data_IF_929616833201
#
_entry.id   IF_929616833201
#
_cell.length_a   1.000
_cell.length_b   1.000
_cell.length_c   1.000
_cell.angle_alpha   90.00
_cell.angle_beta   90.00
_cell.angle_gamma   90.00
#
_symmetry.space_group_name_H-M   'P 1'
#
loop_
_entity.id
_entity.type
_entity.pdbx_description
1 polymer ?
#
# COMPACT_ATOMS: atom_id res chain seq x y z
N UNK A 1 8.70 -52.21 -82.58
CA UNK A 1 8.71 -51.14 -81.64
C UNK A 1 8.08 -51.29 -80.55
N UNK A 2 8.80 -51.86 -79.11
CA UNK A 2 9.22 -50.70 -78.73
C UNK A 2 8.57 -50.58 -77.05
N UNK A 3 8.68 -51.57 -75.93
CA UNK A 3 9.42 -51.03 -74.81
C UNK A 3 8.44 -50.88 -73.74
N UNK A 4 9.06 -51.66 -72.42
CA UNK A 4 9.18 -51.21 -71.27
C UNK A 4 8.47 -50.14 -70.68
N UNK A 5 7.97 -50.28 -69.02
CA UNK A 5 9.02 -50.68 -67.91
C UNK A 5 8.22 -50.14 -66.50
N UNK A 6 8.25 -51.29 -65.61
CA UNK A 6 8.56 -50.68 -64.05
C UNK A 6 7.29 -49.84 -63.51
N UNK A 7 6.82 -50.20 -62.02
CA UNK A 7 6.29 -49.45 -61.37
C UNK A 7 7.20 -48.40 -60.96
N UNK A 8 6.41 -47.42 -59.53
CA UNK A 8 6.12 -47.67 -58.28
C UNK A 8 5.38 -46.70 -57.90
N UNK A 9 4.92 -46.59 -56.73
CA UNK A 9 4.26 -45.57 -55.59
C UNK A 9 4.92 -44.36 -55.21
N UNK A 10 4.19 -43.23 -55.34
CA UNK A 10 4.49 -42.78 -54.06
C UNK A 10 3.89 -42.33 -52.80
N UNK A 11 4.09 -43.26 -51.55
CA UNK A 11 4.19 -42.94 -50.13
C UNK A 11 4.72 -41.45 -50.43
N UNK A 12 4.31 -40.59 -49.79
CA UNK A 12 4.58 -39.31 -49.16
C UNK A 12 3.61 -38.20 -49.31
N UNK A 13 2.49 -38.11 -47.89
CA UNK A 13 1.59 -36.92 -47.86
C UNK A 13 1.30 -37.60 -46.22
N UNK A 14 2.36 -38.11 -44.90
CA UNK A 14 1.96 -37.99 -43.45
C UNK A 14 3.36 -37.82 -42.57
N UNK A 15 4.26 -36.54 -43.27
CA UNK A 15 5.24 -35.81 -42.42
C UNK A 15 5.01 -34.36 -41.93
N UNK A 16 4.34 -33.93 -42.20
CA UNK A 16 4.09 -32.29 -42.18
C UNK A 16 2.92 -31.54 -40.67
N UNK A 17 2.30 -33.11 -40.59
CA UNK A 17 1.39 -32.86 -39.62
C UNK A 17 2.26 -32.60 -37.87
N UNK A 18 3.02 -33.38 -38.06
CA UNK A 18 3.75 -33.40 -36.28
C UNK A 18 4.80 -32.63 -35.90
N UNK A 19 5.36 -32.18 -37.15
CA UNK A 19 6.80 -31.19 -37.39
C UNK A 19 5.39 -30.04 -36.63
N UNK A 20 4.77 -29.98 -37.12
CA UNK A 20 4.15 -28.18 -37.14
C UNK A 20 3.56 -28.30 -35.33
N UNK A 21 3.15 -28.92 -34.94
CA UNK A 21 2.59 -29.25 -33.37
C UNK A 21 3.62 -29.52 -32.44
N UNK A 22 4.97 -30.14 -32.85
CA UNK A 22 5.75 -29.70 -32.00
C UNK A 22 6.42 -28.56 -31.71
N UNK A 23 6.08 -27.66 -33.21
CA UNK A 23 7.33 -26.51 -33.02
C UNK A 23 6.04 -25.51 -32.01
N UNK A 24 4.72 -25.62 -32.53
CA UNK A 24 3.82 -24.45 -31.51
C UNK A 24 4.17 -25.13 -30.38
N UNK A 25 4.23 -26.22 -29.84
CA UNK A 25 4.38 -26.58 -28.56
C UNK A 25 5.82 -26.35 -27.89
N UNK A 26 6.43 -26.27 -28.62
CA UNK A 26 8.08 -25.54 -28.48
C UNK A 26 7.72 -24.20 -27.85
N UNK A 27 7.47 -23.65 -28.87
CA UNK A 27 7.29 -21.98 -28.77
C UNK A 27 6.50 -21.51 -28.02
N UNK A 28 5.22 -22.38 -27.67
CA UNK A 28 4.54 -22.04 -26.35
C UNK A 28 5.31 -22.11 -24.75
N UNK A 29 5.96 -23.36 -25.03
CA UNK A 29 6.78 -23.68 -24.16
C UNK A 29 8.09 -22.34 -23.87
N UNK A 30 8.54 -21.93 -24.69
CA UNK A 30 9.29 -20.99 -24.86
C UNK A 30 9.09 -19.83 -24.24
N UNK A 31 7.42 -19.24 -25.14
CA UNK A 31 6.70 -18.73 -24.37
C UNK A 31 6.49 -18.47 -23.01
N UNK A 32 6.54 -18.95 -22.45
CA UNK A 32 5.52 -19.77 -20.93
C UNK A 32 7.03 -19.58 -20.09
N UNK A 33 7.63 -19.93 -20.04
CA UNK A 33 9.16 -19.72 -19.61
C UNK A 33 9.76 -18.52 -19.41
N UNK A 34 9.80 -17.65 -20.56
CA UNK A 34 9.93 -16.25 -20.75
C UNK A 34 9.24 -15.35 -20.20
N UNK A 35 8.03 -15.91 -20.11
CA UNK A 35 6.82 -14.76 -19.72
C UNK A 35 7.15 -14.78 -17.37
N UNK A 36 7.31 -16.43 -17.56
CA UNK A 36 7.55 -17.09 -16.01
C UNK A 36 8.84 -15.91 -15.47
N UNK A 37 9.42 -15.93 -16.04
CA UNK A 37 10.68 -15.27 -15.62
C UNK A 37 10.68 -13.88 -15.60
N UNK A 38 9.83 -13.42 -16.09
CA UNK A 38 9.46 -11.68 -16.57
C UNK A 38 8.66 -11.28 -15.44
N UNK A 39 8.08 -12.34 -15.13
CA UNK A 39 7.28 -12.24 -13.53
C UNK A 39 7.63 -12.57 -12.06
N UNK A 40 8.56 -12.99 -12.71
CA UNK A 40 9.29 -13.44 -11.14
C UNK A 40 10.46 -12.54 -11.07
N UNK A 41 11.37 -11.61 -12.19
CA UNK A 41 11.96 -10.07 -11.96
C UNK A 41 11.27 -9.15 -11.89
N UNK A 42 9.62 -8.57 -12.48
CA UNK A 42 8.96 -8.10 -11.78
C UNK A 42 8.54 -8.02 -10.41
N UNK A 43 8.09 -9.35 -9.66
CA UNK A 43 7.78 -9.47 -8.29
C UNK A 43 9.12 -8.95 -7.84
N UNK A 44 10.59 -9.77 -8.10
CA UNK A 44 11.40 -9.51 -7.27
C UNK A 44 11.79 -8.05 -6.82
N UNK A 45 11.46 -7.40 -8.38
CA UNK A 45 11.64 -5.58 -8.30
C UNK A 45 10.38 -5.10 -7.10
N UNK A 46 9.14 -5.35 -7.70
CA UNK A 46 8.28 -4.77 -6.59
C UNK A 46 8.37 -4.80 -4.95
N UNK A 47 9.01 -6.07 -4.27
CA UNK A 47 9.34 -7.13 -3.56
C UNK A 47 10.59 -5.65 -2.45
N UNK A 48 11.40 -5.55 -3.77
CA UNK A 48 12.84 -4.52 -3.24
C UNK A 48 11.95 -2.70 -3.01
N UNK A 49 11.28 -2.74 -4.18
CA UNK A 49 10.79 -1.43 -3.78
C UNK A 49 9.53 -1.06 -2.33
N UNK A 50 9.12 -2.08 -2.33
CA UNK A 50 8.13 -2.91 -0.66
C UNK A 50 8.87 -2.53 0.31
N UNK A 51 10.03 -3.33 0.13
CA UNK A 51 11.18 -2.87 1.24
C UNK A 51 11.84 -1.79 1.46
N UNK A 52 11.91 -0.92 0.67
CA UNK A 52 12.95 0.52 0.67
C UNK A 52 11.32 1.65 1.10
N UNK A 53 9.85 1.31 1.13
CA UNK A 53 9.28 2.03 1.94
C UNK A 53 8.97 1.64 3.91
N UNK A 54 9.31 0.17 3.51
CA UNK A 54 9.13 -0.70 5.14
C UNK A 54 10.78 0.17 5.55
N UNK A 55 11.98 0.29 5.39
CA UNK A 55 12.86 0.72 5.94
C UNK A 55 12.97 1.93 6.15
N UNK A 56 12.32 2.87 5.57
CA UNK A 56 11.91 3.94 5.77
C UNK A 56 11.38 4.70 6.71
N UNK A 57 10.23 3.77 6.53
CA UNK A 57 8.94 3.83 7.80
C UNK A 57 9.88 3.85 9.53
N UNK A 58 10.45 2.47 9.30
CA UNK A 58 11.25 1.88 9.98
C UNK A 58 12.54 3.03 11.05
N UNK A 59 13.18 4.03 9.77
CA UNK A 59 14.07 4.67 10.28
C UNK A 59 13.19 5.95 10.78
N UNK A 60 12.15 6.61 10.35
CA UNK A 60 11.19 7.35 11.14
C UNK A 60 10.30 6.81 12.14
N UNK A 61 10.40 6.08 12.39
CA UNK A 61 9.54 5.78 13.82
C UNK A 61 10.35 5.77 14.88
N UNK A 62 11.24 6.53 14.99
CA UNK A 62 12.06 6.84 16.34
C UNK A 62 11.89 6.37 17.69
N UNK A 63 10.12 6.43 17.66
CA UNK A 63 9.74 6.29 18.86
C UNK A 63 8.40 6.20 19.15
N UNK A 64 7.88 5.15 18.39
CA UNK A 64 6.37 4.26 18.34
C UNK A 64 5.53 5.84 17.28
N UNK A 65 5.81 6.84 17.26
CA UNK A 65 5.16 7.72 16.60
C UNK A 65 5.80 8.45 15.24
N UNK A 66 4.34 8.82 14.52
CA UNK A 66 5.21 8.86 13.07
C UNK A 66 4.75 10.51 12.74
N UNK A 67 5.50 11.25 12.53
CA UNK A 67 4.53 12.45 11.91
C UNK A 67 4.31 12.56 10.90
N UNK A 68 3.22 13.27 10.52
CA UNK A 68 2.62 13.15 9.06
C UNK A 68 3.68 13.89 7.78
N UNK A 69 4.27 14.62 7.86
CA UNK A 69 5.19 14.61 6.82
C UNK A 69 6.01 13.26 6.27
N UNK A 70 6.75 12.68 7.50
CA UNK A 70 7.04 11.33 7.18
C UNK A 70 6.26 10.32 6.49
N UNK A 71 5.42 10.36 7.15
CA UNK A 71 3.78 9.19 6.57
C UNK A 71 3.84 9.74 5.06
N UNK A 72 3.46 11.22 4.99
CA UNK A 72 3.12 11.63 3.21
C UNK A 72 4.45 11.33 2.69
N UNK A 73 5.57 11.39 2.40
CA UNK A 73 6.81 11.28 1.93
C UNK A 73 6.58 9.36 1.74
N UNK A 74 6.49 8.65 2.63
CA UNK A 74 6.53 7.17 2.85
C UNK A 74 5.08 7.06 1.66
N UNK A 75 3.89 7.64 1.53
CA UNK A 75 2.97 7.68 0.67
C UNK A 75 3.16 8.24 -0.98
N UNK A 76 4.32 8.58 -1.04
CA UNK A 76 4.44 9.62 -1.62
C UNK A 76 5.81 8.80 -2.77
N UNK A 77 6.17 7.86 -1.78
CA UNK A 77 7.16 7.43 -2.51
C UNK A 77 6.99 5.32 -3.02
N UNK A 78 5.59 5.29 -2.40
CA UNK A 78 4.52 4.10 -2.95
C UNK A 78 4.04 4.22 -3.68
N UNK A 79 3.61 5.51 -3.86
CA UNK A 79 2.68 6.12 -5.54
C UNK A 79 3.95 6.24 -6.52
N UNK A 80 5.47 6.41 -6.22
CA UNK A 80 6.41 6.37 -7.03
C UNK A 80 6.76 4.99 -7.75
N UNK A 81 6.12 3.77 -6.76
CA UNK A 81 6.37 2.20 -6.99
C UNK A 81 5.47 1.73 -8.32
N UNK A 82 4.55 2.51 -8.50
CA UNK A 82 3.06 1.78 -9.46
C UNK A 82 2.46 0.44 -8.61
N UNK A 83 2.43 0.68 -7.60
CA UNK A 83 1.54 -0.92 -7.44
C UNK A 83 0.55 -0.70 -7.70
N UNK A 84 0.02 -2.37 -8.18
CA UNK A 84 -1.50 -2.31 -8.15
C UNK A 84 -1.99 -3.02 -6.93
N UNK A 85 -3.50 -3.14 -7.02
CA UNK A 85 -4.09 -3.62 -5.74
C UNK A 85 -3.83 -4.36 -5.22
N UNK A 86 -3.03 -5.85 -5.90
CA UNK A 86 -3.12 -7.43 -5.57
C UNK A 86 -1.57 -6.79 -5.02
N UNK A 87 -0.66 -6.26 -5.48
CA UNK A 87 0.30 -5.96 -5.34
C UNK A 87 0.52 -5.28 -3.78
N UNK A 88 -0.29 -4.56 -3.54
CA UNK A 88 -0.68 -3.66 -2.16
C UNK A 88 -1.18 -4.98 -1.29
N UNK A 89 -2.08 -5.95 -1.49
CA UNK A 89 -2.58 -6.73 -0.72
C UNK A 89 -1.20 -7.99 -0.59
N UNK A 90 -0.76 -7.82 -1.38
CA UNK A 90 0.65 -8.95 -1.08
C UNK A 90 1.75 -8.54 -0.48
N UNK A 91 2.34 -7.63 -0.61
CA UNK A 91 2.95 -6.39 0.12
C UNK A 91 3.31 -5.75 1.70
N UNK A 92 2.13 -5.33 1.37
CA UNK A 92 1.29 -4.06 2.72
C UNK A 92 0.74 -4.57 3.71
N UNK A 93 -0.37 -5.64 2.84
CA UNK A 93 -1.80 -6.42 3.72
C UNK A 93 -1.18 -7.69 4.53
N UNK A 94 0.15 -7.56 4.78
CA UNK A 94 0.58 -8.79 5.51
C UNK A 94 0.18 -8.15 7.43
N UNK A 95 -0.10 -9.07 7.84
CA UNK A 95 -0.10 -9.01 9.59
C UNK A 95 1.03 -8.79 10.38
N UNK A 96 1.98 -9.87 9.70
CA UNK A 96 3.24 -9.83 10.61
C UNK A 96 3.95 -8.07 10.20
N UNK A 97 3.24 -7.31 9.37
CA UNK A 97 4.01 -5.82 8.78
C UNK A 97 3.62 -5.11 10.45
N UNK A 98 4.39 -3.61 10.23
CA UNK A 98 3.70 -2.97 11.10
C UNK A 98 2.54 -2.08 10.31
N UNK A 99 1.55 -1.72 11.28
CA UNK A 99 0.38 -1.16 10.80
C UNK A 99 0.86 0.25 10.60
N UNK A 100 1.35 1.17 10.91
CA UNK A 100 2.03 1.76 9.98
C UNK A 100 2.48 1.71 8.61
N UNK A 101 2.63 0.86 8.10
CA UNK A 101 3.47 0.25 6.19
C UNK A 101 1.52 -0.37 6.00
N UNK A 102 1.02 -1.02 6.96
CA UNK A 102 -0.58 -1.29 6.37
C UNK A 102 -1.40 0.13 6.42
N UNK A 103 -1.48 0.82 6.98
CA UNK A 103 -1.99 2.23 6.80
C UNK A 103 -1.76 2.81 5.39
N UNK A 104 -0.24 2.95 5.40
CA UNK A 104 0.16 3.54 3.96
C UNK A 104 -0.65 3.14 3.12
N UNK A 105 -0.29 1.44 2.70
CA UNK A 105 -1.43 0.46 2.10
C UNK A 105 -2.88 0.76 1.65
N UNK A 106 -3.45 1.26 2.88
CA UNK A 106 -5.13 1.60 2.84
C UNK A 106 -4.99 3.03 2.34
N UNK A 107 -4.20 4.21 2.49
CA UNK A 107 -4.33 5.28 2.36
C UNK A 107 -3.97 5.21 0.61
N UNK A 108 -2.73 4.96 0.35
CA UNK A 108 -2.72 4.57 -1.35
C UNK A 108 -3.74 3.70 -1.93
N UNK A 109 -4.85 3.06 -1.28
CA UNK A 109 -5.55 2.64 -1.95
C UNK A 109 -6.91 3.04 -2.30
N UNK A 110 -6.97 3.97 -1.06
CA UNK A 110 -8.29 5.19 -1.62
C UNK A 110 -7.75 6.34 -2.46
N UNK A 111 -6.74 7.19 -2.09
CA UNK A 111 -6.50 7.50 -2.51
C UNK A 111 -5.94 7.95 -4.03
N UNK A 112 -5.14 6.18 -4.65
CA UNK A 112 -3.93 6.58 -5.73
C UNK A 112 -4.67 5.34 -6.31
N UNK A 113 -5.36 4.61 -6.11
CA UNK A 113 -6.32 3.25 -6.54
C UNK A 113 -7.63 3.49 -7.13
N UNK A 114 -7.87 4.30 -6.02
CA UNK A 114 -9.71 4.68 -6.22
C UNK A 114 -10.08 3.33 -5.66
N UNK A 115 -9.75 2.88 -4.77
CA UNK A 115 -10.75 1.46 -4.43
C UNK A 115 -11.29 1.88 -3.77
N UNK A 116 -12.98 1.10 -3.81
CA UNK A 116 -14.25 1.51 -3.06
C UNK A 116 -14.20 0.85 -1.66
N UNK A 117 -14.33 1.77 -0.66
CA UNK A 117 -13.80 1.07 0.39
C UNK A 117 -14.50 -0.01 1.13
N UNK A 118 -15.81 -0.83 0.56
CA UNK A 118 -16.17 -2.05 0.76
C UNK A 118 -15.16 -3.23 0.44
N UNK A 119 -15.04 -2.68 -1.03
CA UNK A 119 -14.16 -4.11 -1.33
C UNK A 119 -12.48 -3.94 -0.81
N UNK A 120 -11.78 -2.99 0.05
CA UNK A 120 -10.72 -2.41 0.69
C UNK A 120 -11.11 -3.31 1.90
N UNK A 121 -12.17 -2.90 2.73
CA UNK A 121 -12.62 -3.46 3.74
C UNK A 121 -12.14 -5.33 3.67
N UNK A 122 -13.44 -5.28 2.75
CA UNK A 122 -13.23 -7.21 2.46
C UNK A 122 -11.85 -7.97 2.27
N UNK A 123 -10.87 -7.44 1.83
CA UNK A 123 -9.15 -7.41 1.54
C UNK A 123 -8.49 -7.31 2.81
N UNK A 124 -9.31 -6.02 3.83
CA UNK A 124 -8.16 -6.52 5.13
C UNK A 124 -9.24 -7.20 5.87
N UNK A 125 -9.82 -7.53 5.67
CA UNK A 125 -10.47 -8.42 6.11
C UNK A 125 -10.10 -9.98 5.84
N UNK A 126 -10.02 -10.43 4.90
CA UNK A 126 -9.32 -11.67 4.56
C UNK A 126 -7.89 -11.48 4.74
N UNK A 127 -6.56 -10.64 4.78
CA UNK A 127 -5.81 -10.60 5.48
C UNK A 127 -5.60 -10.34 7.14
N UNK A 128 -6.84 -10.51 7.59
CA UNK A 128 -6.92 -10.50 9.49
C UNK A 128 -5.93 -9.09 9.58
N UNK A 129 -6.24 -8.35 9.07
CA UNK A 129 -5.49 -6.71 9.65
C UNK A 129 -6.41 -5.80 9.93
N UNK A 130 -7.80 -5.63 9.73
CA UNK A 130 -9.10 -4.76 9.86
C UNK A 130 -9.05 -4.42 11.31
N UNK A 131 -8.78 -4.72 12.27
CA UNK A 131 -9.26 -4.57 13.60
C UNK A 131 -7.58 -3.57 14.18
N UNK A 132 -6.51 -3.43 13.15
CA UNK A 132 -5.62 -2.69 13.57
C UNK A 132 -5.67 -1.67 13.60
N UNK A 133 -5.45 -0.82 14.82
CA UNK A 133 -5.89 0.30 15.24
C UNK A 133 -4.41 1.20 15.42
N UNK A 134 -4.37 2.70 14.58
CA UNK A 134 -3.76 3.73 14.74
C UNK A 134 -4.30 4.95 15.72
N UNK A 135 -3.71 5.39 16.30
CA UNK A 135 -4.07 6.51 17.08
C UNK A 135 -3.68 7.90 16.63
N UNK A 136 -4.35 8.95 15.82
CA UNK A 136 -4.24 10.06 14.69
C UNK A 136 -4.14 11.44 15.89
N UNK A 137 -3.23 11.83 16.64
CA UNK A 137 -3.38 13.44 17.39
C UNK A 137 -2.74 14.39 16.16
N UNK A 138 -3.76 15.37 16.47
CA UNK A 138 -3.90 16.64 15.55
C UNK A 138 -4.14 18.14 16.32
N UNK A 139 -3.39 18.87 16.51
CA UNK A 139 -3.35 20.34 16.86
C UNK A 139 -4.10 20.97 15.86
N UNK A 140 -5.21 21.80 16.30
CA UNK A 140 -6.07 22.54 15.57
C UNK A 140 -5.85 24.20 16.35
N UNK A 141 -4.88 25.60 15.33
CA UNK A 141 -5.11 26.61 15.72
C UNK A 141 -6.10 27.09 16.34
N UNK A 142 -6.37 27.73 17.54
CA UNK A 142 -7.20 28.18 18.30
C UNK A 142 -7.68 28.81 17.25
N UNK A 143 -9.27 29.62 17.23
CA UNK A 143 -10.06 30.52 16.58
C UNK A 143 -9.88 31.71 17.36
N UNK A 144 -9.67 32.85 16.36
CA UNK A 144 -10.37 34.24 16.73
C UNK A 144 -11.66 34.65 17.09
N UNK A 145 -11.72 34.85 18.40
CA UNK A 145 -13.23 35.15 19.55
C UNK A 145 -12.88 36.42 20.05
N UNK A 146 -14.23 37.34 19.54
CA UNK A 146 -13.48 38.48 20.15
C UNK A 146 -12.57 39.67 19.70
N UNK A 147 -12.03 39.28 19.21
CA UNK A 147 -10.51 39.64 18.87
C UNK A 147 -9.57 38.90 19.52
N UNK A 148 -9.72 37.91 20.39
CA UNK A 148 -8.54 37.15 21.38
C UNK A 148 -8.61 36.15 20.82
N UNK A 149 -7.13 35.19 20.65
CA UNK A 149 -7.25 33.93 19.76
C UNK A 149 -7.22 33.07 21.29
N UNK A 150 -7.89 31.88 20.74
CA UNK A 150 -8.38 31.04 21.69
C UNK A 150 -7.23 29.73 22.02
N UNK A 151 -7.31 29.05 22.70
CA UNK A 151 -5.82 28.56 22.75
C UNK A 151 -6.07 27.37 21.59
N UNK A 152 -4.95 26.93 21.11
CA UNK A 152 -4.77 25.92 20.35
C UNK A 152 -5.70 24.49 20.72
N UNK A 153 -6.36 23.46 20.07
CA UNK A 153 -6.81 22.60 20.22
C UNK A 153 -6.04 20.98 20.27
N UNK A 154 -6.15 20.03 20.79
CA UNK A 154 -5.63 18.78 20.91
C UNK A 154 -6.57 17.70 20.50
N UNK A 155 -6.71 17.50 19.23
CA UNK A 155 -6.75 16.00 18.92
C UNK A 155 -6.95 14.98 19.21
N UNK A 156 -7.67 13.64 19.64
CA UNK A 156 -7.08 12.52 19.21
C UNK A 156 -8.18 11.41 18.79
N UNK A 157 -7.42 10.54 17.68
CA UNK A 157 -8.80 9.74 17.81
C UNK A 157 -8.09 8.35 17.28
N UNK A 158 -8.41 7.29 17.93
CA UNK A 158 -8.01 5.68 17.62
C UNK A 158 -9.02 5.30 16.76
N UNK A 159 -8.49 4.76 15.45
CA UNK A 159 -9.24 4.25 14.12
C UNK A 159 -8.41 3.01 13.76
N UNK A 160 -9.26 1.84 13.49
CA UNK A 160 -9.54 0.93 12.89
C UNK A 160 -8.95 1.09 11.48
N UNK A 161 -7.77 0.11 10.97
CA UNK A 161 -7.69 0.24 9.59
C UNK A 161 -9.04 -0.24 8.63
N UNK A 162 -10.01 -1.00 9.22
CA UNK A 162 -11.23 -0.93 8.48
C UNK A 162 -12.42 0.29 8.55
N UNK A 163 -12.61 1.01 9.78
CA UNK A 163 -13.21 2.33 9.68
C UNK A 163 -12.42 3.13 8.86
N UNK A 164 -11.20 3.36 9.13
CA UNK A 164 -10.53 4.02 7.90
C UNK A 164 -11.38 4.04 6.20
N UNK A 165 -11.50 2.77 5.78
CA UNK A 165 -11.91 2.52 5.00
C UNK A 165 -13.27 2.27 4.54
N UNK A 166 -14.12 2.40 5.29
CA UNK A 166 -15.45 2.41 5.34
C UNK A 166 -15.92 3.75 5.81
N UNK A 167 -15.92 4.72 6.74
CA UNK A 167 -16.64 5.89 6.94
C UNK A 167 -15.74 7.01 6.33
N UNK A 168 -16.49 7.57 5.58
CA UNK A 168 -16.37 9.41 5.40
C UNK A 168 -16.23 10.05 6.18
N UNK A 169 -15.32 9.29 7.29
CA UNK A 169 -14.27 9.91 8.56
C UNK A 169 -13.53 10.65 7.64
N UNK A 170 -14.41 11.98 6.54
CA UNK A 170 -13.24 12.90 5.96
C UNK A 170 -12.53 13.78 6.97
N UNK A 171 -12.83 13.79 8.61
CA UNK A 171 -11.88 14.36 9.09
C UNK A 171 -10.31 13.62 9.73
N UNK A 172 -10.43 12.35 10.22
CA UNK A 172 -8.96 11.61 10.22
C UNK A 172 -8.45 11.57 8.60
N UNK A 173 -9.54 11.00 7.91
CA UNK A 173 -8.68 10.77 6.56
C UNK A 173 -8.02 12.16 5.66
N UNK A 174 -9.03 12.60 5.83
CA UNK A 174 -8.79 14.17 5.44
C UNK A 174 -7.65 15.21 6.13
N UNK A 175 -7.17 14.93 6.97
CA UNK A 175 -6.02 15.32 8.47
C UNK A 175 -4.88 14.39 7.72
N UNK A 176 -4.86 12.98 7.54
CA UNK A 176 -3.41 11.91 7.15
C UNK A 176 -3.28 12.42 5.65
N UNK A 177 -4.25 12.57 4.73
CA UNK A 177 -4.06 13.52 3.49
C UNK A 177 -3.03 14.90 3.24
N UNK A 178 -4.27 15.87 4.19
CA UNK A 178 -3.40 16.97 3.82
C UNK A 178 -2.05 17.52 4.25
N UNK A 179 -2.42 16.84 5.98
CA UNK A 179 -0.86 16.92 6.51
C UNK A 179 -1.65 17.96 7.76
N UNK A 180 -0.49 18.97 8.08
CA UNK A 180 -0.50 20.30 8.75
C UNK A 180 -0.45 21.35 7.64
N UNK A 181 -2.18 21.75 7.92
CA UNK A 181 -2.26 22.61 6.73
C UNK A 181 -2.91 23.86 7.29
N UNK A 182 -2.69 25.06 7.64
CA UNK A 182 -3.34 26.64 8.00
C UNK A 182 -4.28 26.62 9.58
N UNK A 183 -5.20 25.34 9.94
CA UNK A 183 -6.15 25.40 11.11
C UNK A 183 -5.31 23.85 11.71
N UNK A 184 -4.49 23.18 11.01
CA UNK A 184 -3.79 22.02 11.75
C UNK A 184 -2.24 22.20 11.82
N UNK A 185 -1.59 22.48 12.75
CA UNK A 185 -0.43 22.96 13.45
C UNK A 185 0.41 21.14 12.94
N UNK A 186 -0.03 20.58 13.63
CA UNK A 186 1.32 18.99 13.55
C UNK A 186 0.20 18.05 13.90
N UNK A 187 0.30 16.71 13.03
CA UNK A 187 -0.28 15.66 13.19
C UNK A 187 0.73 14.55 13.51
N UNK A 188 0.55 13.75 14.27
CA UNK A 188 1.12 12.66 14.81
C UNK A 188 0.41 11.48 14.46
N UNK A 189 1.38 10.37 13.79
CA UNK A 189 0.19 8.65 14.31
C UNK A 189 1.05 7.84 15.21
N UNK A 190 0.59 7.68 15.89
CA UNK A 190 1.26 6.52 17.09
C UNK A 190 0.59 5.08 16.86
N UNK A 191 1.28 4.07 17.41
CA UNK A 191 0.69 2.88 16.82
C UNK A 191 0.50 2.35 18.65
N UNK A 192 -0.58 1.13 18.69
CA UNK A 192 -0.58 0.50 20.21
C UNK A 192 0.58 0.11 20.29
N UNK A 193 1.30 0.76 21.51
CA UNK A 193 2.70 0.26 22.09
C UNK A 193 2.83 1.09 23.07
N UNK A 194 2.24 1.27 24.05
CA UNK A 194 1.62 1.84 25.37
C UNK A 194 1.09 3.74 25.33
N UNK A 195 0.21 4.14 26.14
CA UNK A 195 -0.33 5.77 26.08
C UNK A 195 1.20 6.33 26.26
N UNK A 196 0.87 7.42 24.75
CA UNK A 196 1.98 8.43 25.11
C UNK A 196 2.14 9.24 26.21
N UNK A 197 3.23 9.15 26.84
CA UNK A 197 3.02 9.88 29.02
C UNK A 197 2.54 11.25 28.10
N UNK A 198 1.03 12.09 28.79
CA UNK A 198 1.24 13.14 28.65
C UNK A 198 2.03 13.86 28.99
N UNK A 199 2.34 15.00 28.14
CA UNK A 199 3.00 16.44 28.74
C UNK A 199 2.41 16.76 29.40
N UNK A 200 3.32 17.02 30.97
CA UNK A 200 2.86 17.68 32.33
C UNK A 200 2.61 19.23 31.60
N UNK A 201 1.34 19.80 31.28
CA UNK A 201 1.08 20.63 31.62
C UNK A 201 1.84 21.16 33.31
N UNK A 202 3.08 21.97 32.93
CA UNK A 202 3.71 23.05 33.88
C UNK A 202 2.69 23.66 34.65
N UNK A 203 1.40 23.69 35.50
CA UNK A 203 1.12 24.72 35.98
C UNK A 203 1.85 25.61 36.85
N UNK A 204 1.89 26.97 36.31
CA UNK A 204 2.25 27.51 37.42
C UNK A 204 1.17 28.40 38.27
N UNK A 205 2.21 27.38 39.59
CA UNK A 205 1.86 28.03 40.99
C UNK A 205 2.17 29.27 41.16
N UNK A 206 1.20 30.29 41.00
CA UNK A 206 1.40 31.45 41.62
C UNK A 206 0.96 31.42 43.24
N UNK A 207 2.09 31.59 44.18
CA UNK A 207 1.80 31.96 44.95
C UNK A 207 2.51 33.60 45.83
N UNK A 208 0.97 34.05 45.92
CA UNK A 208 1.57 35.31 46.52
C UNK A 208 2.59 35.40 47.68
#
# INVERSE_FOLDING_TARGET
MALTLFLPFPFFFFHSFSQFRVQKLFVWKIGLQKWRKLYLERHVELGVRARSVVKFLEACSRSESLEVGDYLKAVDTLIGTMFGFEDVQRFLFNPQMNVLINLVGVHYCLTTLGIPGDNLVEALRIHEISDRRVCVRWWKVGRWYYGFRMRDESHSRWVSLADLATEDDEHVLGVLRRGAVHEVLRVQISVVGRPSKPWSCNSYTEIN
#
